data_IF_289985343799
#
_entry.id   IF_289985343799
#
_cell.length_a   1.000
_cell.length_b   1.000
_cell.length_c   1.000
_cell.angle_alpha   90.00
_cell.angle_beta   90.00
_cell.angle_gamma   90.00
#
_symmetry.space_group_name_H-M   'P 1'
#
loop_
_entity.id
_entity.type
_entity.pdbx_description
1 polymer ?
#
# COMPACT_ATOMS: atom_id res chain seq x y z
N UNK A 1 7.66 1.54 8.21
CA UNK A 1 6.43 0.69 7.31
C UNK A 1 7.06 1.11 5.65
N UNK A 2 7.32 0.05 4.80
CA UNK A 2 7.51 0.20 3.33
C UNK A 2 6.53 1.27 2.62
N UNK A 3 5.29 1.40 2.91
CA UNK A 3 4.04 1.79 2.34
C UNK A 3 3.45 3.07 2.86
N UNK A 4 4.21 3.43 4.27
CA UNK A 4 3.86 4.33 5.48
C UNK A 4 3.16 5.47 4.74
N UNK A 5 4.04 6.14 4.12
CA UNK A 5 3.65 7.67 2.95
C UNK A 5 2.40 7.22 2.36
N UNK A 6 2.63 6.28 1.30
CA UNK A 6 1.79 6.20 0.12
C UNK A 6 0.48 6.03 0.96
N UNK A 7 0.02 5.14 2.44
CA UNK A 7 -0.76 4.89 2.78
C UNK A 7 -1.37 6.51 3.73
N UNK A 8 -0.53 7.55 4.08
CA UNK A 8 -1.27 8.60 5.17
C UNK A 8 -1.41 8.89 3.29
N UNK A 9 -0.76 9.12 2.22
CA UNK A 9 -1.75 10.55 1.22
C UNK A 9 -3.06 9.89 0.44
N UNK A 10 -3.00 8.11 0.69
CA UNK A 10 -4.53 7.85 0.28
C UNK A 10 -5.53 7.67 1.30
N UNK A 11 -5.40 8.30 2.68
CA UNK A 11 -6.24 8.27 3.75
C UNK A 11 -6.94 9.93 3.27
N UNK A 12 -6.49 10.92 3.01
CA UNK A 12 -6.81 12.21 2.46
C UNK A 12 -7.55 11.99 1.40
N UNK A 13 -7.16 11.07 0.37
CA UNK A 13 -8.18 11.19 -0.87
C UNK A 13 -9.94 11.17 -0.89
N UNK A 14 -10.35 10.70 0.03
CA UNK A 14 -12.13 10.69 0.33
C UNK A 14 -12.46 12.12 0.65
N UNK A 15 -11.51 13.14 1.02
CA UNK A 15 -11.69 14.17 2.01
C UNK A 15 -11.14 15.32 0.83
N UNK A 16 -10.62 15.22 0.49
CA UNK A 16 -10.00 16.01 -1.19
C UNK A 16 -11.16 15.65 -2.33
N UNK A 17 -11.60 14.41 -1.98
CA UNK A 17 -12.63 14.48 -3.39
C UNK A 17 -14.04 15.20 -2.60
N UNK A 18 -14.35 15.24 -1.77
CA UNK A 18 -15.39 15.73 -1.13
C UNK A 18 -15.66 17.37 -0.71
N UNK A 19 -14.17 17.46 -0.50
CA UNK A 19 -13.65 19.52 -0.60
C UNK A 19 -13.96 20.01 -2.14
N UNK A 20 -13.57 19.22 -2.87
CA UNK A 20 -13.78 19.27 -4.62
C UNK A 20 -14.82 19.52 -5.14
N UNK A 21 -15.63 18.49 -4.54
CA UNK A 21 -17.45 18.41 -4.82
C UNK A 21 -18.48 19.56 -4.11
N UNK A 22 -18.06 19.84 -2.85
CA UNK A 22 -18.78 21.08 -2.03
C UNK A 22 -18.59 22.24 -2.92
N UNK A 23 -17.14 22.30 -3.08
CA UNK A 23 -16.72 23.58 -3.78
C UNK A 23 -17.25 23.92 -5.73
N UNK A 24 -17.62 22.37 -6.20
CA UNK A 24 -17.92 22.96 -7.55
C UNK A 24 -19.45 22.81 -7.11
N UNK A 25 -20.75 22.04 -6.51
CA UNK A 25 -21.37 22.62 -5.49
C UNK A 25 -21.94 23.74 -5.71
N UNK A 26 -20.65 24.63 -4.74
CA UNK A 26 -21.52 26.32 -4.47
C UNK A 26 -21.01 27.10 -5.89
N UNK A 27 -19.78 26.50 -6.74
CA UNK A 27 -20.24 27.09 -7.80
C UNK A 27 -21.35 26.89 -9.04
N UNK A 28 -21.74 25.85 -8.88
CA UNK A 28 -22.80 25.34 -9.61
C UNK A 28 -24.08 26.18 -9.43
N UNK A 29 -24.32 26.21 -7.78
CA UNK A 29 -25.41 27.25 -7.11
C UNK A 29 -25.25 28.56 -7.41
N UNK A 30 -23.90 29.46 -7.80
CA UNK A 30 -23.76 30.19 -8.15
C UNK A 30 -24.48 30.70 -9.43
N UNK A 31 -23.87 30.14 -10.51
CA UNK A 31 -24.34 29.42 -12.00
C UNK A 31 -26.10 29.60 -12.24
N UNK A 32 -26.46 28.84 -10.97
CA UNK A 32 -27.90 28.99 -11.17
C UNK A 32 -28.84 29.93 -10.93
N UNK A 33 -28.12 30.71 -9.90
CA UNK A 33 -28.63 32.21 -9.67
C UNK A 33 -28.08 33.61 -10.47
N UNK A 34 -27.29 33.17 -11.08
CA UNK A 34 -26.89 34.02 -12.57
C UNK A 34 -27.97 33.50 -13.62
N UNK A 35 -28.34 32.35 -14.23
CA UNK A 35 -29.10 32.09 -14.75
C UNK A 35 -30.93 32.76 -14.78
N UNK A 36 -31.03 32.28 -13.40
CA UNK A 36 -32.40 33.30 -12.65
C UNK A 36 -32.15 34.93 -12.92
N UNK A 37 -30.96 35.15 -12.93
CA UNK A 37 -30.93 36.97 -13.44
C UNK A 37 -31.38 37.33 -14.66
N UNK A 38 -30.61 36.65 -15.28
CA UNK A 38 -30.58 36.82 -16.81
C UNK A 38 -32.02 36.55 -17.32
N UNK A 39 -32.64 35.37 -16.60
CA UNK A 39 -34.29 35.35 -17.20
C UNK A 39 -35.24 36.35 -16.30
N UNK A 40 -34.63 37.03 -15.49
CA UNK A 40 -35.56 38.05 -14.62
C UNK A 40 -35.01 39.18 -15.47
N UNK A 41 -34.33 39.52 -16.26
CA UNK A 41 -33.34 40.72 -17.23
C UNK A 41 -34.59 40.52 -18.60
N UNK A 42 -34.21 39.36 -19.61
CA UNK A 42 -35.01 38.87 -20.26
C UNK A 42 -36.75 39.29 -19.90
N UNK A 43 -37.62 38.96 -18.66
CA UNK A 43 -38.72 38.91 -18.64
C UNK A 43 -38.78 40.14 -18.34
N UNK A 44 -38.03 41.40 -17.85
CA UNK A 44 -38.42 42.52 -18.09
C UNK A 44 -38.36 43.80 -19.46
N UNK A 45 -38.25 43.06 -20.32
CA UNK A 45 -37.84 43.73 -21.56
C UNK A 45 -39.10 44.08 -22.60
N UNK A 46 -40.57 43.19 -22.17
CA UNK A 46 -41.65 43.61 -22.77
C UNK A 46 -41.93 44.96 -23.78
N UNK A 47 -41.46 45.88 -23.03
CA UNK A 47 -42.05 46.85 -23.64
C UNK A 47 -40.87 48.62 -23.39
N UNK A 48 -39.83 48.19 -24.41
CA UNK A 48 -38.60 48.89 -24.28
C UNK A 48 -38.34 49.94 -25.36
N UNK A 49 -37.37 51.02 -24.91
CA UNK A 49 -37.10 51.53 -26.07
C UNK A 49 -35.72 51.54 -26.42
N UNK A 50 -35.17 52.14 -27.79
CA UNK A 50 -34.03 51.30 -28.15
C UNK A 50 -32.58 51.58 -27.36
N UNK A 51 -32.41 53.12 -26.58
CA UNK A 51 -31.68 53.00 -25.65
C UNK A 51 -31.48 52.45 -24.72
N UNK A 52 -32.81 51.46 -24.16
CA UNK A 52 -32.74 50.33 -22.91
C UNK A 52 -32.67 48.78 -23.71
N UNK A 53 -32.93 48.87 -24.74
CA UNK A 53 -32.28 47.20 -25.32
C UNK A 53 -30.69 47.12 -25.51
N UNK A 54 -30.06 48.61 -25.44
CA UNK A 54 -28.55 48.56 -25.86
C UNK A 54 -28.03 47.63 -23.95
N UNK A 55 -28.69 49.08 -23.10
CA UNK A 55 -27.96 48.44 -22.03
C UNK A 55 -28.25 46.69 -21.16
N UNK A 56 -29.66 46.37 -21.60
CA UNK A 56 -30.05 45.08 -21.16
C UNK A 56 -29.27 44.03 -22.56
N UNK A 57 -28.34 44.18 -23.62
CA UNK A 57 -27.63 43.66 -23.98
C UNK A 57 -26.28 43.27 -23.39
N UNK A 58 -25.67 44.95 -22.90
CA UNK A 58 -24.78 44.89 -21.93
C UNK A 58 -24.61 43.89 -20.78
N UNK A 59 -25.75 44.41 -19.95
CA UNK A 59 -26.19 43.25 -19.18
C UNK A 59 -25.81 41.84 -19.07
N UNK A 60 -26.92 41.83 -20.30
CA UNK A 60 -26.97 39.85 -20.60
C UNK A 60 -25.17 39.71 -20.74
N UNK A 61 -25.07 40.33 -21.78
CA UNK A 61 -23.21 39.82 -22.17
C UNK A 61 -22.34 39.97 -20.54
N UNK A 62 -22.44 40.84 -19.63
CA UNK A 62 -21.44 40.68 -18.50
C UNK A 62 -22.05 39.61 -17.76
N UNK A 63 -23.39 39.11 -17.43
CA UNK A 63 -24.18 37.75 -16.96
C UNK A 63 -23.75 36.39 -17.81
N UNK A 64 -23.47 36.60 -19.14
CA UNK A 64 -22.52 35.41 -19.52
C UNK A 64 -21.35 34.96 -19.42
N UNK A 65 -20.70 36.36 -19.53
CA UNK A 65 -19.18 36.45 -18.99
C UNK A 65 -18.55 35.69 -17.85
N UNK A 66 -19.76 35.89 -16.79
CA UNK A 66 -19.58 35.56 -15.68
C UNK A 66 -20.13 34.08 -15.37
N UNK A 67 -20.83 33.67 -15.71
CA UNK A 67 -21.01 32.43 -16.32
C UNK A 67 -20.05 31.36 -16.96
N UNK A 68 -19.46 32.23 -17.70
CA UNK A 68 -18.27 31.45 -18.36
C UNK A 68 -17.39 31.46 -17.17
N UNK A 69 -16.54 32.79 -17.06
CA UNK A 69 -16.04 32.26 -15.57
C UNK A 69 -16.51 31.26 -14.47
N UNK A 70 -17.61 30.81 -13.74
CA UNK A 70 -18.28 30.01 -13.02
C UNK A 70 -18.04 28.82 -13.68
N UNK A 71 -18.43 28.57 -15.18
CA UNK A 71 -18.00 27.00 -15.52
C UNK A 71 -16.59 26.71 -15.95
N UNK A 72 -15.59 27.58 -16.11
CA UNK A 72 -13.84 27.40 -16.02
C UNK A 72 -13.76 27.19 -14.67
N UNK A 73 -13.99 27.60 -14.02
CA UNK A 73 -13.95 27.27 -12.40
C UNK A 73 -14.18 26.03 -11.64
N UNK A 74 -15.61 25.61 -12.43
CA UNK A 74 -16.05 24.40 -11.97
C UNK A 74 -15.30 23.22 -12.77
N UNK A 75 -14.86 23.63 -13.76
CA UNK A 75 -13.84 22.83 -14.77
C UNK A 75 -12.63 22.68 -14.37
N UNK A 76 -11.69 23.65 -13.74
CA UNK A 76 -10.78 24.15 -13.16
C UNK A 76 -10.66 22.96 -11.91
N UNK A 77 -11.58 22.78 -11.18
CA UNK A 77 -11.16 22.15 -9.48
C UNK A 77 -11.88 20.67 -9.92
N UNK A 78 -12.30 20.14 -10.43
CA UNK A 78 -12.42 18.90 -11.43
C UNK A 78 -11.24 18.42 -11.90
N UNK A 79 -10.54 19.44 -13.22
CA UNK A 79 -9.41 19.01 -13.67
C UNK A 79 -8.44 18.43 -12.97
N UNK A 80 -7.69 19.41 -11.43
CA UNK A 80 -6.83 19.72 -10.25
C UNK A 80 -7.30 18.40 -9.74
N UNK A 81 -8.03 17.57 -9.55
CA UNK A 81 -9.15 16.48 -8.44
C UNK A 81 -8.74 15.60 -9.48
N UNK A 82 -9.20 15.29 -10.64
CA UNK A 82 -8.67 14.13 -11.44
C UNK A 82 -7.18 14.25 -11.56
N UNK A 83 -6.36 15.04 -11.84
CA UNK A 83 -4.55 14.57 -11.77
C UNK A 83 -4.54 14.20 -10.61
N UNK A 84 -4.88 14.56 -9.58
CA UNK A 84 -4.48 14.36 -8.19
C UNK A 84 -4.95 12.77 -8.31
N UNK A 85 -5.96 12.35 -8.32
CA UNK A 85 -7.06 11.30 -8.84
C UNK A 85 -5.46 10.06 -9.26
N UNK A 86 -5.43 10.39 -10.62
CA UNK A 86 -4.51 9.66 -11.72
C UNK A 86 -3.27 9.36 -10.80
N UNK A 87 -2.53 10.50 -10.18
CA UNK A 87 -1.82 9.99 -9.26
C UNK A 87 -1.40 9.15 -8.37
N UNK A 88 -2.35 9.38 -7.48
CA UNK A 88 -2.54 8.42 -6.19
C UNK A 88 -3.36 6.90 -7.14
N UNK A 89 -3.70 6.49 -8.06
CA UNK A 89 -3.46 5.72 -8.76
C UNK A 89 -1.94 5.03 -9.56
N UNK A 90 -1.41 5.84 -9.71
CA UNK A 90 0.30 5.29 -10.04
C UNK A 90 0.81 5.41 -8.90
N UNK A 91 0.43 6.02 -7.84
CA UNK A 91 0.97 5.19 -6.72
C UNK A 91 0.85 4.31 -6.18
N UNK A 92 -0.14 3.98 -6.49
CA UNK A 92 -0.72 2.33 -5.77
C UNK A 92 -0.07 1.17 -6.58
N UNK A 93 -0.01 1.19 -7.43
CA UNK A 93 0.58 0.34 -8.75
C UNK A 93 2.13 0.35 -8.89
N UNK A 94 2.73 1.37 -8.26
CA UNK A 94 4.39 1.24 -7.93
C UNK A 94 3.98 0.50 -6.89
N UNK A 95 3.82 0.79 -5.79
CA UNK A 95 3.94 0.53 -4.44
C UNK A 95 3.77 -1.06 -4.65
N UNK A 96 2.18 -1.73 -5.82
CA UNK A 96 1.75 -3.73 -5.70
C UNK A 96 3.36 -4.01 -6.67
N UNK A 97 3.62 -3.51 -7.56
CA UNK A 97 4.70 -3.78 -8.14
C UNK A 97 6.08 -3.77 -7.35
N UNK A 98 6.39 -2.85 -6.50
CA UNK A 98 7.25 -3.08 -5.88
C UNK A 98 7.36 -4.44 -4.43
N UNK A 99 6.27 -4.69 -4.23
CA UNK A 99 5.56 -5.30 -3.06
C UNK A 99 5.90 -6.94 -3.94
N UNK A 100 5.44 -7.28 -5.26
CA UNK A 100 6.14 -8.40 -5.62
C UNK A 100 7.01 -8.29 -6.03
N UNK A 101 8.01 -7.51 -6.35
CA UNK A 101 9.21 -7.58 -6.44
C UNK A 101 10.12 -8.02 -4.95
N UNK A 102 9.45 -7.23 -4.00
CA UNK A 102 10.14 -8.14 -3.19
C UNK A 102 10.11 -9.22 -2.30
N UNK A 103 8.44 -10.16 -2.14
CA UNK A 103 8.00 -11.14 -2.75
C UNK A 103 8.80 -12.37 -3.26
N UNK A 104 9.33 -11.72 -4.65
CA UNK A 104 9.64 -12.74 -5.58
C UNK A 104 11.65 -12.75 -4.84
N UNK A 105 11.95 -11.74 -4.52
CA UNK A 105 13.33 -11.90 -3.94
C UNK A 105 13.23 -12.80 -2.91
N UNK A 106 12.43 -12.15 -1.66
CA UNK A 106 12.63 -13.14 -0.86
C UNK A 106 12.68 -14.75 -0.77
N UNK A 107 11.85 -15.10 -1.47
CA UNK A 107 11.28 -16.69 -2.17
C UNK A 107 13.10 -16.86 -2.70
N UNK A 108 13.42 -16.36 -3.78
CA UNK A 108 14.68 -16.65 -4.09
C UNK A 108 15.86 -16.72 -3.26
N UNK A 109 15.85 -15.34 -1.87
CA UNK A 109 16.99 -15.89 -1.15
C UNK A 109 16.49 -17.76 -0.35
N UNK A 110 14.86 -17.59 0.34
CA UNK A 110 15.10 -18.91 0.94
C UNK A 110 15.10 -19.98 -0.11
N UNK A 111 15.00 -19.84 -1.05
CA UNK A 111 15.30 -21.38 -2.28
C UNK A 111 17.20 -21.55 -2.21
N UNK A 112 17.60 -19.96 -2.42
CA UNK A 112 19.24 -19.92 -2.45
C UNK A 112 19.41 -20.66 -1.45
N UNK A 113 19.12 -20.22 -0.28
CA UNK A 113 19.44 -20.80 0.95
C UNK A 113 19.52 -22.11 1.69
N UNK A 114 18.16 -22.92 1.09
CA UNK A 114 17.92 -24.19 0.84
C UNK A 114 19.01 -25.37 -0.04
N UNK A 115 19.21 -24.42 -0.54
CA UNK A 115 19.89 -25.20 -1.92
C UNK A 115 21.49 -25.23 -1.62
N UNK A 116 22.10 -24.13 -0.90
CA UNK A 116 23.17 -23.97 -0.33
C UNK A 116 23.45 -24.76 1.09
N UNK A 117 22.40 -25.26 1.83
CA UNK A 117 22.13 -25.96 2.54
C UNK A 117 22.37 -27.78 2.36
N UNK A 118 21.63 -27.93 1.49
CA UNK A 118 21.56 -29.21 0.91
C UNK A 118 22.78 -30.02 -0.20
N UNK A 119 23.71 -28.76 -0.90
CA UNK A 119 24.74 -28.87 -1.21
C UNK A 119 25.99 -29.29 0.04
N UNK A 120 25.72 -28.40 1.07
CA UNK A 120 27.00 -28.67 2.71
C UNK A 120 26.43 -30.19 2.88
N UNK A 121 25.11 -30.64 2.88
CA UNK A 121 24.92 -32.29 3.65
C UNK A 121 25.92 -32.93 2.85
N UNK A 122 25.39 -32.69 1.02
CA UNK A 122 26.23 -34.16 0.29
C UNK A 122 27.50 -33.89 0.68
N UNK A 123 28.40 -32.85 1.06
CA UNK A 123 29.92 -32.78 1.06
C UNK A 123 30.88 -33.56 1.84
N UNK A 124 30.14 -33.57 3.32
CA UNK A 124 30.24 -34.16 4.60
C UNK A 124 29.82 -35.86 4.80
N UNK A 125 29.34 -36.23 3.47
CA UNK A 125 29.52 -37.85 3.62
C UNK A 125 30.59 -39.01 3.34
N UNK A 126 31.84 -37.83 3.61
CA UNK A 126 33.27 -38.42 3.15
C UNK A 126 34.10 -39.04 4.22
N UNK A 127 33.83 -37.84 5.49
CA UNK A 127 35.06 -37.90 6.32
C UNK A 127 34.50 -38.08 7.87
N UNK A 128 34.68 -38.92 8.02
CA UNK A 128 34.71 -39.13 9.60
C UNK A 128 35.53 -38.60 10.44
N UNK A 129 34.96 -37.28 11.03
CA UNK A 129 35.71 -36.58 12.31
C UNK A 129 34.94 -35.54 12.51
N UNK A 130 34.14 -36.00 13.94
CA UNK A 130 33.23 -34.46 14.27
C UNK A 130 33.91 -33.31 15.04
N UNK A 131 33.44 -32.05 13.95
CA UNK A 131 33.60 -31.16 14.02
C UNK A 131 32.23 -30.04 13.47
N UNK A 132 31.25 -30.07 13.60
CA UNK A 132 29.79 -29.45 13.36
C UNK A 132 30.47 -27.74 12.32
N UNK A 133 29.95 -27.35 11.53
CA UNK A 133 30.35 -25.89 10.95
C UNK A 133 29.69 -25.28 11.95
N UNK A 134 30.16 -23.82 12.16
CA UNK A 134 29.73 -22.82 13.17
C UNK A 134 28.50 -22.30 12.76
N UNK A 135 27.77 -22.32 11.87
CA UNK A 135 26.50 -21.57 11.54
C UNK A 135 25.29 -22.61 12.05
N UNK A 136 24.99 -22.62 12.71
CA UNK A 136 23.74 -22.92 13.29
C UNK A 136 22.89 -23.99 12.89
N UNK A 137 22.65 -24.61 13.98
CA UNK A 137 22.02 -26.30 13.93
C UNK A 137 20.75 -25.61 14.51
N UNK A 138 20.78 -24.57 15.55
CA UNK A 138 19.73 -24.25 16.67
C UNK A 138 18.96 -22.65 15.73
N UNK A 139 17.41 -22.65 16.51
CA UNK A 139 17.19 -21.29 16.08
C UNK A 139 17.80 -20.44 16.43
N UNK A 140 18.24 -20.34 17.77
CA UNK A 140 19.32 -19.24 17.98
C UNK A 140 20.25 -18.42 16.69
N UNK A 141 20.42 -19.41 16.16
CA UNK A 141 21.76 -19.13 14.99
C UNK A 141 23.14 -18.77 15.56
N UNK A 142 23.18 -19.49 16.71
CA UNK A 142 24.54 -19.29 17.63
C UNK A 142 25.58 -20.39 17.27
N UNK A 143 26.88 -20.12 16.91
CA UNK A 143 27.84 -21.60 17.39
C UNK A 143 28.85 -21.27 18.44
N UNK A 144 27.40 -22.25 19.33
CA UNK A 144 27.93 -22.72 20.27
C UNK A 144 28.61 -23.80 20.67
N UNK A 145 29.56 -24.43 20.98
CA UNK A 145 29.99 -25.36 21.75
C UNK A 145 29.07 -26.48 22.52
N UNK A 146 27.84 -26.23 22.36
CA UNK A 146 27.32 -27.03 23.69
C UNK A 146 26.42 -28.03 23.16
N UNK A 147 25.91 -28.96 23.61
CA UNK A 147 25.75 -30.32 23.47
C UNK A 147 24.17 -30.16 22.82
N UNK A 148 24.11 -30.76 21.52
CA UNK A 148 23.02 -30.71 20.93
C UNK A 148 22.45 -31.72 20.95
N UNK A 149 20.68 -31.51 20.23
CA UNK A 149 19.83 -32.78 20.09
C UNK A 149 18.99 -32.38 18.85
N UNK A 150 18.95 -33.56 18.63
CA UNK A 150 17.86 -33.84 16.97
C UNK A 150 16.52 -34.04 17.33
N UNK A 151 15.42 -33.01 16.79
CA UNK A 151 14.08 -33.63 16.49
C UNK A 151 13.67 -34.87 15.76
N UNK A 152 12.86 -35.50 16.19
CA UNK A 152 12.33 -36.74 15.75
C UNK A 152 11.48 -36.84 14.81
N UNK A 153 11.12 -35.61 14.23
CA UNK A 153 9.86 -34.77 13.85
C UNK A 153 10.56 -34.89 12.09
N UNK A 154 10.08 -35.95 11.22
CA UNK A 154 10.08 -35.78 9.79
C UNK A 154 10.56 -34.43 9.03
N UNK A 155 9.23 -33.76 9.52
CA UNK A 155 8.71 -32.23 8.65
C UNK A 155 9.36 -31.36 9.78
N UNK A 156 10.86 -31.77 10.26
CA UNK A 156 11.19 -30.22 11.43
C UNK A 156 12.28 -29.44 10.49
N UNK A 157 11.75 -28.50 9.80
CA UNK A 157 12.67 -26.98 9.45
C UNK A 157 14.00 -26.93 9.96
N UNK A 158 14.65 -26.94 11.39
CA UNK A 158 15.39 -26.83 11.76
C UNK A 158 16.32 -28.26 12.03
N UNK A 159 15.94 -28.89 12.57
CA UNK A 159 16.49 -30.41 12.70
C UNK A 159 17.03 -30.59 14.39
N UNK A 160 17.78 -29.39 14.62
CA UNK A 160 18.96 -29.71 16.03
C UNK A 160 18.66 -28.33 16.62
N UNK A 161 19.17 -28.63 17.64
CA UNK A 161 18.61 -27.82 18.89
C UNK A 161 19.98 -27.60 20.51
N UNK A 162 20.48 -26.74 20.70
CA UNK A 162 20.98 -27.21 21.55
C UNK A 162 20.30 -27.02 22.97
N UNK A 163 20.74 -28.05 23.71
CA UNK A 163 20.33 -28.28 25.41
C UNK A 163 19.89 -27.22 25.41
N UNK A 164 20.73 -25.79 26.13
CA UNK A 164 20.68 -24.68 26.73
C UNK A 164 19.30 -24.06 26.02
N UNK A 165 19.43 -23.79 24.63
CA UNK A 165 18.58 -22.95 23.86
C UNK A 165 16.91 -23.75 24.02
N UNK A 166 16.49 -25.17 24.37
CA UNK A 166 15.45 -25.40 24.77
C UNK A 166 14.92 -26.06 26.17
N UNK A 167 16.04 -25.34 27.01
CA UNK A 167 15.98 -25.22 28.50
C UNK A 167 16.36 -26.70 28.78
N UNK A 168 17.19 -27.84 28.50
CA UNK A 168 17.61 -28.96 28.68
C UNK A 168 19.14 -28.88 29.40
N UNK A 169 19.64 -29.76 30.57
CA UNK A 169 20.56 -29.76 30.84
C UNK A 169 21.39 -31.05 30.34
N UNK A 170 20.66 -31.84 30.00
CA UNK A 170 20.88 -33.28 29.84
C UNK A 170 20.24 -33.79 28.74
N UNK A 171 20.76 -34.76 27.92
CA UNK A 171 20.09 -35.40 26.94
C UNK A 171 19.37 -36.29 27.09
N UNK A 172 17.74 -36.39 26.67
CA UNK A 172 17.30 -37.63 27.39
C UNK A 172 17.29 -38.38 26.75
N UNK A 173 16.71 -39.86 27.76
CA UNK A 173 17.06 -41.35 27.08
C UNK A 173 16.23 -41.87 25.69
N UNK A 174 14.77 -40.90 25.55
CA UNK A 174 13.87 -41.31 24.97
C UNK A 174 14.09 -40.03 23.66
N UNK A 175 13.40 -40.41 22.79
CA UNK A 175 12.82 -39.37 21.51
C UNK A 175 12.39 -37.96 21.98
N UNK A 176 13.14 -37.12 21.53
CA UNK A 176 12.68 -36.12 21.92
C UNK A 176 12.09 -34.86 20.48
N UNK A 177 11.17 -34.39 20.70
CA UNK A 177 10.62 -33.54 19.56
C UNK A 177 10.11 -32.06 20.04
N UNK A 178 10.33 -31.05 19.26
CA UNK A 178 10.49 -29.52 19.28
C UNK A 178 9.36 -29.74 19.24
N UNK A 179 8.82 -28.13 20.43
CA UNK A 179 7.50 -27.62 20.99
C UNK A 179 6.97 -26.60 19.22
N UNK A 180 7.53 -26.48 18.64
CA UNK A 180 7.15 -26.27 16.82
C UNK A 180 6.60 -27.69 16.71
N UNK A 181 7.13 -28.68 15.85
CA UNK A 181 6.38 -30.30 15.55
C UNK A 181 5.42 -30.68 16.59
N UNK A 182 5.02 -30.56 18.26
CA UNK A 182 5.03 -30.73 18.73
C UNK A 182 2.83 -30.58 18.49
N UNK A 183 3.44 -29.04 18.31
CA UNK A 183 2.12 -28.05 18.28
C UNK A 183 1.64 -28.62 16.52
N UNK A 184 2.65 -29.40 15.21
CA UNK A 184 1.65 -29.38 14.69
C UNK A 184 1.36 -30.90 14.36
N UNK A 185 1.14 -31.28 15.34
CA UNK A 185 0.81 -33.08 15.71
C UNK A 185 -0.64 -33.39 16.03
N UNK A 186 -1.43 -31.85 16.45
CA UNK A 186 -2.90 -31.80 16.95
C UNK A 186 -3.95 -31.26 15.97
#
# INVERSE_FOLDING_TARGET
MLFKESLETLVETPLRIQKSLKESEMHQYQGEKELQSIEEILNSHKSMTDSEKIKISDDIIHSLLHLQSIDSKIYGSFSTLNNFLKDQIKIVHQDLKQFDEQISKSILTLKTDDIKRKEFLKSNNENETGVLPPDSVCFCRGTSNDPIIQCQSEICNIGWYHLKCIGMKNRPNEKWICRMCERSLQ
#
